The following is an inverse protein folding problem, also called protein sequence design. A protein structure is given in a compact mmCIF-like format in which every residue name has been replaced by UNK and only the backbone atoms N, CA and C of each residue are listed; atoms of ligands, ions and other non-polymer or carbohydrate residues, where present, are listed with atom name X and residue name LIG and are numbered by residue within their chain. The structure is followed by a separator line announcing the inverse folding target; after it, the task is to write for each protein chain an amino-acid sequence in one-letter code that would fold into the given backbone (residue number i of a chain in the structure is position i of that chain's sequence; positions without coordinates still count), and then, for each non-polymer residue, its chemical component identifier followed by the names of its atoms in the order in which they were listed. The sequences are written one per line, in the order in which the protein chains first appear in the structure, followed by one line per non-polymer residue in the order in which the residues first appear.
data_IF_686456678583
#
_entry.id   IF_686456678583
#
_cell.length_a   1.000
_cell.length_b   1.000
_cell.length_c   1.000
_cell.angle_alpha   90.00
_cell.angle_beta   90.00
_cell.angle_gamma   90.00
#
_symmetry.space_group_name_H-M   'P 1'
#
loop_
_entity.id
_entity.type
_entity.pdbx_description
1 polymer ?
#
# COMPACT_ATOMS: atom_id res chain seq x y z
N UNK A 1 18.07 17.68 2.73
CA UNK A 1 16.53 17.19 2.76
C UNK A 1 16.77 16.34 1.97
N UNK A 2 15.95 15.05 1.79
CA UNK A 2 15.94 13.76 1.25
C UNK A 2 15.17 13.63 -0.19
N UNK A 3 14.45 14.84 -0.29
CA UNK A 3 12.95 15.24 -1.11
C UNK A 3 13.16 16.09 -2.38
N UNK A 4 12.26 15.67 -3.38
CA UNK A 4 12.55 16.31 -5.05
C UNK A 4 10.84 17.32 -4.46
N UNK A 5 11.39 18.32 -4.05
CA UNK A 5 10.41 19.21 -4.13
C UNK A 5 9.87 20.12 -5.34
N UNK A 6 10.24 19.91 -6.80
CA UNK A 6 9.75 20.68 -7.89
C UNK A 6 9.95 19.51 -8.75
N UNK A 7 10.56 18.32 -8.74
CA UNK A 7 10.71 17.40 -9.52
C UNK A 7 9.16 15.78 -9.63
N UNK A 8 7.75 16.51 -10.22
CA UNK A 8 6.82 15.42 -9.95
C UNK A 8 7.24 13.65 -10.93
N UNK A 9 8.19 14.12 -11.78
CA UNK A 9 8.38 12.58 -12.57
C UNK A 9 9.10 12.84 -13.72
N UNK A 10 9.98 12.09 -14.15
CA UNK A 10 9.84 11.97 -15.79
C UNK A 10 9.56 11.17 -16.73
N UNK A 11 9.41 12.00 -18.02
CA UNK A 11 8.82 10.93 -18.93
C UNK A 11 9.84 10.40 -20.37
N UNK A 12 10.33 9.68 -20.60
CA UNK A 12 10.76 8.97 -21.82
C UNK A 12 10.14 8.83 -22.46
N UNK A 13 10.69 9.48 -24.10
CA UNK A 13 9.96 9.59 -25.23
C UNK A 13 11.20 8.25 -26.60
N UNK A 14 11.52 7.17 -25.86
CA UNK A 14 12.18 6.13 -26.64
C UNK A 14 11.42 5.15 -27.03
N UNK A 15 10.06 4.85 -27.39
CA UNK A 15 9.41 3.78 -27.45
C UNK A 15 9.98 2.00 -26.76
N UNK A 16 10.93 2.26 -26.01
CA UNK A 16 11.48 0.83 -25.24
C UNK A 16 10.51 0.46 -24.20
N UNK A 17 10.19 1.84 -23.48
CA UNK A 17 8.58 1.17 -22.36
C UNK A 17 7.31 1.46 -23.06
N UNK A 18 6.57 -0.08 -23.05
CA UNK A 18 5.29 0.15 -23.70
C UNK A 18 4.08 0.52 -22.44
N UNK A 19 4.55 -0.12 -21.27
CA UNK A 19 3.72 0.34 -19.97
C UNK A 19 4.84 1.13 -18.39
N UNK A 20 3.75 1.19 -17.66
CA UNK A 20 3.89 2.04 -16.36
C UNK A 20 2.68 0.48 -15.61
N UNK A 21 3.62 0.48 -14.31
CA UNK A 21 2.80 0.05 -13.22
C UNK A 21 3.21 0.80 -11.98
N UNK A 22 2.08 1.58 -11.79
CA UNK A 22 2.51 2.37 -10.69
C UNK A 22 2.33 1.83 -8.90
N UNK A 23 3.24 1.81 -8.28
CA UNK A 23 3.63 1.46 -6.66
C UNK A 23 2.60 2.54 -6.18
N UNK A 24 1.48 1.92 -5.82
CA UNK A 24 0.46 2.63 -4.88
C UNK A 24 0.24 2.81 -3.90
N UNK A 25 0.63 3.29 -2.47
CA UNK A 25 0.59 3.20 -0.59
C UNK A 25 1.32 3.77 0.08
N UNK A 26 1.50 3.61 1.14
CA UNK A 26 1.81 4.12 2.71
C UNK A 26 3.61 4.54 2.68
N UNK A 27 3.67 4.89 3.98
CA UNK A 27 5.30 4.06 4.18
C UNK A 27 6.11 3.13 3.73
N UNK A 28 5.01 2.08 4.05
CA UNK A 28 5.83 0.69 3.65
C UNK A 28 6.28 0.74 2.36
N UNK A 29 5.66 1.54 1.46
CA UNK A 29 5.63 1.55 -0.64
C UNK A 29 6.74 2.43 -0.59
N UNK A 30 6.53 3.48 0.50
CA UNK A 30 7.40 5.10 0.11
C UNK A 30 8.98 4.51 0.23
N UNK A 31 8.97 3.53 1.26
CA UNK A 31 10.19 2.90 2.04
C UNK A 31 10.89 3.62 2.78
N UNK A 32 10.12 4.24 4.27
CA UNK A 32 10.34 4.69 5.74
C UNK A 32 11.28 3.12 6.16
N UNK A 33 12.30 4.22 6.54
CA UNK A 33 13.79 3.51 7.64
C UNK A 33 14.29 3.15 6.59
N UNK A 34 13.96 3.24 4.91
CA UNK A 34 15.35 2.46 3.80
C UNK A 34 15.98 3.87 4.34
N UNK A 35 17.38 3.42 3.77
CA UNK A 35 18.76 4.22 3.80
C UNK A 35 18.53 4.95 2.12
N UNK A 36 19.06 6.30 2.54
CA UNK A 36 19.02 6.84 0.86
C UNK A 36 19.72 6.49 0.21
N UNK A 37 19.75 6.28 -1.56
CA UNK A 37 20.16 5.73 -2.25
C UNK A 37 20.56 4.17 -2.65
N UNK A 38 19.91 3.67 -1.31
CA UNK A 38 20.40 2.18 -1.35
C UNK A 38 19.08 1.07 -2.33
N UNK A 39 18.24 1.82 -3.04
CA UNK A 39 17.53 1.29 -4.06
C UNK A 39 17.10 0.06 -3.69
N UNK A 40 16.96 -0.15 -2.31
CA UNK A 40 16.03 -1.26 -1.59
C UNK A 40 14.39 -1.42 -0.69
N UNK A 41 13.95 0.03 -1.60
CA UNK A 41 12.34 -0.29 -1.49
C UNK A 41 11.92 -1.37 -2.51
N UNK A 42 10.59 -2.03 -1.83
CA UNK A 42 9.80 -2.85 -2.68
C UNK A 42 9.72 -2.53 -4.15
N UNK A 43 9.49 -1.53 -4.24
CA UNK A 43 9.01 -1.45 -5.85
C UNK A 43 10.42 -1.14 -6.52
N UNK A 44 11.50 -1.00 -5.68
CA UNK A 44 12.63 -0.63 -6.33
C UNK A 44 13.57 -2.16 -6.82
N UNK A 45 13.35 -3.22 -6.25
CA UNK A 45 13.06 -5.01 -6.74
C UNK A 45 12.15 -5.38 -7.13
N UNK A 46 11.12 -4.67 -7.75
CA UNK A 46 10.33 -4.64 -8.70
C UNK A 46 10.88 -4.22 -9.76
N UNK A 47 11.17 -3.06 -10.43
CA UNK A 47 11.92 -2.37 -10.92
C UNK A 47 12.96 -3.67 -11.64
N UNK A 48 14.24 -3.47 -10.72
CA UNK A 48 14.81 -4.75 -11.05
C UNK A 48 14.32 -5.97 -11.50
N UNK A 49 13.69 -6.70 -11.12
CA UNK A 49 12.63 -7.90 -11.83
C UNK A 49 12.38 -7.43 -12.95
N UNK A 50 11.82 -6.97 -13.37
CA UNK A 50 11.24 -6.30 -14.73
C UNK A 50 12.13 -5.65 -15.50
N UNK A 51 13.46 -5.41 -15.36
CA UNK A 51 14.45 -4.46 -16.26
C UNK A 51 14.61 -5.40 -17.96
N UNK A 52 14.53 -6.22 -18.17
CA UNK A 52 14.36 -6.82 -19.07
C UNK A 52 13.11 -7.08 -20.02
N UNK A 53 11.82 -6.56 -19.24
CA UNK A 53 10.49 -6.12 -19.92
C UNK A 53 10.34 -4.37 -19.80
N UNK A 54 9.30 -4.04 -21.10
CA UNK A 54 9.44 -2.78 -21.53
C UNK A 54 8.17 -1.88 -20.40
N UNK A 55 8.64 -2.08 -19.38
CA UNK A 55 7.36 -1.42 -17.81
C UNK A 55 8.42 -0.87 -16.77
N UNK A 56 8.10 0.54 -17.19
CA UNK A 56 8.25 1.15 -15.77
C UNK A 56 7.64 1.02 -14.91
N UNK A 57 8.47 1.05 -13.53
CA UNK A 57 7.85 1.31 -12.22
C UNK A 57 8.12 2.77 -11.74
N UNK A 58 6.94 3.00 -11.14
CA UNK A 58 6.58 4.70 -10.65
C UNK A 58 6.49 4.15 -9.15
N UNK A 59 6.81 4.62 -7.71
CA UNK A 59 6.44 4.94 -6.83
C UNK A 59 5.97 6.17 -6.37
N UNK A 60 4.53 5.39 -5.78
CA UNK A 60 3.67 7.00 -5.36
C UNK A 60 3.00 6.62 -4.17
N UNK A 61 4.23 5.56 -3.19
CA UNK A 61 4.21 5.84 -2.18
C UNK A 61 3.83 7.32 -1.27
N UNK A 62 3.00 7.52 -0.47
CA UNK A 62 3.13 8.38 0.81
C UNK A 62 3.33 8.37 2.43
N UNK A 63 4.29 8.36 2.92
CA UNK A 63 4.70 8.21 4.68
C UNK A 63 3.05 8.34 4.84
N UNK A 64 3.00 7.71 5.92
CA UNK A 64 1.47 8.03 6.80
C UNK A 64 0.32 7.92 6.24
N UNK A 65 0.22 7.80 5.01
CA UNK A 65 -0.73 7.55 3.94
C UNK A 65 -1.97 6.86 4.40
N UNK A 66 -3.28 7.60 4.72
CA UNK A 66 -4.38 6.48 4.68
C UNK A 66 -5.29 6.46 3.48
N UNK A 67 -6.14 5.23 3.25
CA UNK A 67 -7.22 5.03 2.12
C UNK A 67 -8.29 6.20 2.08
N UNK A 68 -9.33 6.81 3.49
CA UNK A 68 -9.88 6.98 3.63
C UNK A 68 -10.12 8.42 4.50
N UNK A 69 -8.90 9.36 4.92
CA UNK A 69 -8.79 10.16 5.63
C UNK A 69 -7.59 11.09 5.42
N UNK A 70 -7.37 12.71 4.96
CA UNK A 70 -6.52 13.26 4.74
C UNK A 70 -5.48 12.81 5.80
N UNK A 71 -4.17 13.64 5.70
CA UNK A 71 -3.49 13.69 7.26
C UNK A 71 -2.26 14.17 6.85
N UNK A 72 -1.28 12.72 6.67
CA UNK A 72 0.12 13.14 6.18
C UNK A 72 0.18 13.03 4.49
N UNK A 73 -0.44 14.21 4.17
CA UNK A 73 -0.83 14.31 2.83
C UNK A 73 -2.24 13.86 2.32
N UNK A 74 -2.95 14.30 1.19
CA UNK A 74 -4.26 13.64 0.88
C UNK A 74 -4.25 12.42 0.94
N UNK A 75 -5.72 11.80 1.47
CA UNK A 75 -6.12 10.20 1.28
C UNK A 75 -5.83 9.66 -0.11
N UNK A 76 -5.84 8.51 -0.33
CA UNK A 76 -5.52 7.64 -1.28
C UNK A 76 -6.41 7.81 -2.65
N UNK A 77 -7.79 7.47 -2.27
CA UNK A 77 -8.90 8.11 -3.36
C UNK A 77 -8.72 9.23 -3.35
N UNK A 78 -8.51 10.50 -2.63
CA UNK A 78 -8.51 12.03 -3.05
C UNK A 78 -7.30 12.20 -4.43
N UNK A 79 -6.15 11.07 -4.21
CA UNK A 79 -4.68 11.61 -5.01
C UNK A 79 -4.67 10.19 -5.85
N UNK A 80 -5.76 9.42 -6.21
CA UNK A 80 -5.63 8.16 -7.19
C UNK A 80 -5.76 8.94 -8.79
N UNK A 81 -6.46 9.82 -8.91
CA UNK A 81 -6.50 10.58 -10.14
C UNK A 81 -5.16 11.06 -10.67
N UNK A 82 -4.72 11.79 -9.46
CA UNK A 82 -3.16 12.49 -9.54
C UNK A 82 -1.58 11.20 -10.13
N UNK A 83 -2.15 10.37 -9.25
CA UNK A 83 -1.07 9.62 -8.77
C UNK A 83 -0.85 8.19 -9.80
N UNK A 84 -1.48 7.97 -9.84
CA UNK A 84 -2.21 6.62 -10.43
C UNK A 84 -2.76 7.07 -12.09
N UNK A 85 -4.12 7.57 -12.22
CA UNK A 85 -4.62 7.65 -13.82
C UNK A 85 -4.09 8.51 -14.59
N UNK A 86 -3.44 9.63 -14.44
CA UNK A 86 -2.97 10.91 -15.20
C UNK A 86 -1.14 10.25 -15.36
N UNK A 87 -0.80 9.01 -14.86
CA UNK A 87 0.17 9.26 -15.37
C UNK A 87 0.39 8.17 -16.87
N UNK A 88 1.66 8.80 -17.55
CA UNK A 88 2.13 8.48 -18.98
C UNK A 88 2.18 6.81 -19.11
N UNK A 89 1.69 6.12 -19.83
CA UNK A 89 1.67 4.87 -20.23
C UNK A 89 1.22 3.71 -18.94
N UNK A 90 0.33 4.42 -17.94
CA UNK A 90 0.31 3.61 -16.93
C UNK A 90 -0.79 2.50 -17.80
N UNK A 91 -0.42 1.10 -17.14
CA UNK A 91 -1.32 0.15 -17.22
C UNK A 91 -1.49 -0.93 -16.42
N UNK A 92 -1.30 -0.77 -15.27
CA UNK A 92 -1.02 -1.56 -14.00
C UNK A 92 -0.72 -0.35 -12.69
N UNK A 93 -1.45 -0.80 -11.66
CA UNK A 93 -1.46 -0.31 -10.10
C UNK A 93 -1.84 -1.63 -9.55
N UNK A 94 -0.27 -1.56 -8.43
CA UNK A 94 -0.73 -2.59 -7.40
C UNK A 94 -1.01 -1.45 -5.89
N UNK A 95 -2.10 -1.72 -4.93
CA UNK A 95 -2.52 -0.99 -4.24
C UNK A 95 -2.23 -1.42 -2.55
N UNK A 96 -0.95 -0.56 -1.96
CA UNK A 96 -0.94 -1.28 -0.88
C UNK A 96 -1.25 -0.37 0.49
N UNK A 97 -2.49 -0.48 0.88
CA UNK A 97 -3.20 0.97 2.02
C UNK A 97 -3.94 0.67 2.81
N UNK A 98 -3.62 1.19 3.58
CA UNK A 98 -5.00 0.85 4.90
C UNK A 98 -4.30 0.70 5.95
N UNK A 99 -3.28 0.09 6.29
CA UNK A 99 -2.64 0.02 8.01
C UNK A 99 -2.61 1.34 8.34
N UNK A 100 -2.55 2.41 8.06
CA UNK A 100 -2.47 3.80 8.80
C UNK A 100 -4.16 3.57 9.24
N UNK A 101 -5.14 3.68 8.52
CA UNK A 101 -6.16 3.78 8.78
C UNK A 101 -7.02 2.71 10.04
N UNK A 102 -6.62 1.47 9.78
CA UNK A 102 -6.50 0.46 10.79
C UNK A 102 -5.82 0.46 11.95
N UNK A 103 -4.26 1.38 12.41
CA UNK A 103 -3.64 1.79 13.21
C UNK A 103 -3.92 2.81 13.78
N UNK A 104 -4.55 3.45 13.68
CA UNK A 104 -5.00 5.14 13.72
C UNK A 104 -6.28 4.91 14.51
N UNK A 105 -7.33 4.14 14.52
CA UNK A 105 -8.59 3.57 14.88
C UNK A 105 -8.43 3.75 16.45
N UNK A 106 -7.72 2.78 17.14
CA UNK A 106 -7.36 2.57 18.21
C UNK A 106 -6.22 3.54 19.10
N UNK A 107 -5.72 4.50 18.36
CA UNK A 107 -4.12 5.27 18.84
C UNK A 107 -4.51 6.14 20.21
N UNK A 108 -5.76 6.87 20.04
CA UNK A 108 -5.76 7.51 21.31
C UNK A 108 -6.99 6.81 22.01
N UNK A 109 -7.37 6.32 21.94
CA UNK A 109 -8.42 5.31 22.83
C UNK A 109 -8.77 4.24 22.11
N UNK A 110 -9.70 3.25 22.79
CA UNK A 110 -10.09 1.75 22.31
C UNK A 110 -11.46 2.20 21.77
N UNK A 111 -12.25 1.79 20.41
CA UNK A 111 -13.09 2.11 20.42
C UNK A 111 -14.47 1.02 20.24
N UNK A 112 -15.48 1.11 19.92
CA UNK A 112 -16.58 -0.03 20.20
C UNK A 112 -16.22 -1.23 18.97
N UNK A 113 -16.75 -2.39 19.14
CA UNK A 113 -16.71 -3.20 18.10
C UNK A 113 -17.39 -2.90 16.49
N UNK A 114 -18.46 -2.00 16.58
CA UNK A 114 -19.33 -1.06 15.70
C UNK A 114 -18.48 -0.55 14.76
N UNK A 115 -17.71 0.43 15.08
CA UNK A 115 -16.81 0.92 14.66
C UNK A 115 -15.48 0.44 13.97
N UNK A 116 -14.86 -0.38 14.44
CA UNK A 116 -14.09 -1.78 13.58
C UNK A 116 -15.17 -2.07 12.68
N UNK A 117 -16.19 -2.80 12.73
CA UNK A 117 -16.75 -3.26 11.73
C UNK A 117 -16.81 -2.32 10.51
N UNK A 118 -17.14 -0.76 10.95
CA UNK A 118 -17.89 0.34 10.04
C UNK A 118 -16.32 0.58 9.57
N UNK A 119 -15.72 0.52 9.40
CA UNK A 119 -14.07 1.10 9.46
C UNK A 119 -13.33 -0.45 8.52
N UNK A 120 -14.03 -1.33 8.57
CA UNK A 120 -13.54 -2.46 7.48
C UNK A 120 -14.09 -2.03 6.41
N UNK A 121 -15.80 -1.82 6.23
CA UNK A 121 -16.67 -1.72 5.08
C UNK A 121 -16.53 -0.31 4.44
N UNK A 122 -15.86 0.77 5.00
CA UNK A 122 -15.44 1.70 4.88
C UNK A 122 -14.16 1.39 3.58
N UNK A 123 -13.21 0.64 4.22
CA UNK A 123 -11.79 0.22 3.62
C UNK A 123 -12.40 -0.33 2.22
N UNK A 124 -13.09 -1.76 2.50
CA UNK A 124 -13.31 -2.20 1.36
C UNK A 124 -14.39 -1.26 -0.11
N UNK A 125 -15.18 -0.63 0.37
CA UNK A 125 -16.22 0.67 -0.17
C UNK A 125 -14.99 1.44 -1.26
N UNK A 126 -13.95 1.55 -0.34
CA UNK A 126 -13.30 2.60 -1.15
C UNK A 126 -12.00 1.88 -1.84
N UNK A 127 -12.05 0.78 -2.01
CA UNK A 127 -11.09 -0.46 -2.80
C UNK A 127 -11.69 -0.05 -4.46
N UNK A 128 -13.50 -0.97 -3.73
CA UNK A 128 -14.46 -0.79 -4.92
C UNK A 128 -14.35 0.28 -5.90
N UNK A 129 -14.31 1.50 -5.02
CA UNK A 129 -14.11 2.80 -5.96
C UNK A 129 -13.06 3.04 -6.82
N UNK A 130 -11.71 2.74 -6.26
CA UNK A 130 -10.45 3.00 -6.75
C UNK A 130 -10.93 1.58 -7.87
N UNK A 131 -10.64 0.60 -7.74
CA UNK A 131 -11.12 -0.43 -9.24
C UNK A 131 -12.01 0.05 -10.08
N UNK A 132 -12.95 0.38 -9.74
CA UNK A 132 -13.85 0.93 -10.84
C UNK A 132 -13.23 2.32 -11.36
N UNK A 133 -12.46 2.85 -10.96
CA UNK A 133 -12.47 4.01 -11.48
C UNK A 133 -10.60 3.71 -12.62
N UNK A 134 -10.17 2.54 -12.01
CA UNK A 134 -8.89 1.66 -12.75
C UNK A 134 -9.74 1.45 -14.22
N UNK A 135 -10.76 0.41 -14.07
CA UNK A 135 -10.59 -0.02 -14.92
C UNK A 135 -11.78 0.53 -15.77
N UNK A 136 -12.17 1.69 -15.44
CA UNK A 136 -12.94 2.71 -16.66
C UNK A 136 -11.58 3.58 -17.39
N UNK A 137 -10.82 3.34 -16.97
CA UNK A 137 -9.49 3.98 -17.87
C UNK A 137 -8.49 2.75 -18.61
N UNK A 138 -8.79 1.53 -18.16
CA UNK A 138 -8.44 0.70 -18.73
C UNK A 138 -7.07 0.23 -18.27
N UNK A 139 -7.16 0.22 -16.84
CA UNK A 139 -5.73 0.46 -16.22
C UNK A 139 -6.01 -1.22 -15.23
N UNK A 140 -5.15 -2.38 -14.91
CA UNK A 140 -5.36 -3.26 -14.06
C UNK A 140 -5.38 -2.89 -12.19
N UNK A 141 -5.79 -3.11 -11.68
CA UNK A 141 -5.42 -3.15 -10.00
C UNK A 141 -4.67 -4.73 -9.39
N UNK A 142 -4.11 -4.13 -8.76
CA UNK A 142 -3.96 -5.70 -7.99
C UNK A 142 -3.85 -5.72 -6.38
N UNK A 143 -4.59 -5.92 -5.97
CA UNK A 143 -4.59 -5.91 -4.52
C UNK A 143 -3.30 -6.21 -3.35
N UNK A 144 -2.66 -5.28 -2.90
CA UNK A 144 -1.77 -5.81 -1.77
C UNK A 144 -2.32 -6.12 -0.47
N UNK A 145 -2.33 -7.48 0.19
CA UNK A 145 -2.87 -7.91 1.41
C UNK A 145 -1.61 -6.73 2.17
N UNK A 146 -2.21 -6.21 3.85
CA UNK A 146 -2.14 -5.21 4.60
C UNK A 146 -0.68 -6.14 5.71
N UNK A 147 0.38 -6.02 5.56
CA UNK A 147 1.18 -6.18 6.48
C UNK A 147 0.77 -6.59 7.73
N UNK A 148 1.36 -7.58 8.75
CA UNK A 148 0.96 -7.21 10.10
C UNK A 148 1.62 -6.12 10.67
N UNK A 149 0.91 -5.16 11.84
CA UNK A 149 1.61 -4.19 12.70
C UNK A 149 1.15 -4.18 14.27
N UNK A 150 0.71 -5.53 14.60
CA UNK A 150 0.93 -5.78 16.02
C UNK A 150 2.16 -5.39 16.84
N UNK A 151 1.80 -4.87 18.01
CA UNK A 151 3.59 -4.13 18.72
C UNK A 151 4.16 -3.20 18.00
N UNK A 152 3.58 -2.12 16.91
CA UNK A 152 3.77 -0.93 16.55
C UNK A 152 2.82 -0.01 17.55
N UNK A 153 3.93 0.14 18.79
CA UNK A 153 3.58 1.27 19.99
C UNK A 153 3.13 2.35 19.47
N UNK A 154 3.01 3.23 18.38
CA UNK A 154 1.81 4.25 17.76
C UNK A 154 0.61 3.96 17.58
N UNK A 155 0.26 2.78 17.57
CA UNK A 155 -1.18 2.76 17.06
C UNK A 155 -1.93 2.71 18.45
N UNK A 156 -1.37 1.62 19.64
CA UNK A 156 -1.92 0.82 20.70
C UNK A 156 -2.58 0.03 20.14
N UNK A 157 -2.43 -1.10 18.74
CA UNK A 157 -3.14 -2.08 18.52
C UNK A 157 -3.32 -3.00 19.19
N UNK A 158 -5.25 -3.81 19.11
CA UNK A 158 -5.54 -4.60 19.76
C UNK A 158 -5.84 -6.04 19.03
N UNK A 159 -6.67 -6.91 19.84
CA UNK A 159 -6.13 -8.01 18.43
C UNK A 159 -8.40 -7.65 18.07
N UNK A 160 -8.77 -6.85 18.42
CA UNK A 160 -9.80 -6.13 17.37
C UNK A 160 -9.05 -5.52 16.15
N UNK A 161 -8.17 -4.93 16.15
CA UNK A 161 -7.02 -4.29 14.58
C UNK A 161 -6.46 -5.42 13.83
N UNK A 162 -6.52 -6.56 14.47
CA UNK A 162 -5.78 -7.79 13.79
C UNK A 162 -6.89 -8.37 13.23
N UNK A 163 -7.83 -8.53 13.67
CA UNK A 163 -9.54 -8.92 13.04
C UNK A 163 -9.58 -8.23 11.86
N UNK A 164 -10.08 -6.74 11.95
CA UNK A 164 -9.76 -6.08 10.78
C UNK A 164 -9.03 -6.23 9.61
N UNK A 165 -7.85 -6.44 10.29
CA UNK A 165 -6.56 -6.66 9.43
C UNK A 165 -7.12 -8.05 8.19
N UNK A 166 -7.54 -9.09 8.91
CA UNK A 166 -7.66 -10.46 8.64
C UNK A 166 -8.93 -9.80 7.62
N UNK A 167 -9.93 -9.36 7.98
CA UNK A 167 -11.13 -9.43 7.31
C UNK A 167 -11.07 -8.65 6.04
N UNK A 168 -10.28 -7.46 5.82
CA UNK A 168 -9.84 -6.87 5.03
C UNK A 168 -8.82 -7.99 3.95
N UNK A 169 -7.89 -8.23 4.45
CA UNK A 169 -6.64 -9.33 3.32
C UNK A 169 -7.36 -10.75 3.45
N UNK A 170 -8.65 -10.89 4.32
CA UNK A 170 -9.42 -11.93 3.56
C UNK A 170 -10.21 -11.82 2.23
N UNK A 171 -10.94 -10.21 2.59
CA UNK A 171 -11.74 -9.89 1.17
C UNK A 171 -10.80 -9.45 -0.35
N UNK A 172 -9.42 -9.07 0.38
CA UNK A 172 -8.67 -9.07 -1.02
C UNK A 172 -8.30 -10.11 -1.48
N UNK A 173 -8.39 -11.58 -1.06
CA UNK A 173 -7.76 -12.55 -1.92
C UNK A 173 -9.10 -13.25 -2.68
N UNK A 174 -10.28 -13.53 -1.79
CA UNK A 174 -11.29 -14.34 -1.63
C UNK A 174 -11.97 -13.23 -2.83
N UNK A 175 -12.71 -11.97 -2.86
CA UNK A 175 -14.13 -10.97 -3.67
C UNK A 175 -13.63 -11.21 -4.91
N UNK A 176 -12.50 -11.93 -5.35
CA UNK A 176 -12.42 -11.36 -7.10
C UNK A 176 -12.62 -9.81 -7.64
N UNK A 177 -12.46 -8.95 -6.88
CA UNK A 177 -12.78 -7.33 -7.04
C UNK A 177 -11.47 -6.83 -7.79
N UNK A 178 -10.21 -7.84 -7.29
CA UNK A 178 -8.91 -7.37 -8.16
C UNK A 178 -8.68 -7.70 -8.73
N UNK A 179 -7.83 -7.79 -10.24
CA UNK A 179 -7.31 -8.50 -11.34
C UNK A 179 -6.62 -9.39 -10.65
N UNK A 180 -5.68 -9.01 -9.58
CA UNK A 180 -4.94 -9.73 -8.86
C UNK A 180 -4.81 -9.66 -7.59
N UNK A 181 -4.18 -11.19 -6.84
CA UNK A 181 -3.32 -10.33 -5.55
C UNK A 181 -2.20 -10.35 -5.00
N UNK A 182 -1.39 -9.33 -4.67
CA UNK A 182 -0.01 -9.80 -4.24
C UNK A 182 -0.37 -9.86 -2.62
N UNK A 183 0.19 -10.89 -2.15
CA UNK A 183 -0.62 -11.86 -0.74
C UNK A 183 1.58 -11.11 0.02
N UNK A 184 1.28 -9.88 0.68
CA UNK A 184 2.52 -9.11 1.04
C UNK A 184 2.53 -9.96 2.51
N UNK A 185 1.48 -10.06 3.30
CA UNK A 185 0.79 -10.86 4.31
C UNK A 185 1.75 -11.69 4.74
N UNK A 186 1.06 -12.90 3.53
CA UNK A 186 1.97 -13.83 3.54
C UNK A 186 3.13 -14.35 3.52
N UNK A 187 4.13 -13.26 2.99
CA UNK A 187 5.62 -13.32 2.11
C UNK A 187 5.73 -13.09 3.72
N UNK A 188 5.63 -11.91 4.53
CA UNK A 188 5.89 -11.14 5.13
C UNK A 188 5.95 -11.76 6.80
N UNK A 189 4.67 -12.13 7.07
CA UNK A 189 4.66 -12.53 8.50
C UNK A 189 5.48 -13.47 9.08
N UNK A 190 5.59 -13.28 10.53
CA UNK A 190 5.77 -14.57 11.09
C UNK A 190 4.78 -15.92 10.95
N UNK A 191 5.24 -16.77 10.38
CA UNK A 191 4.42 -18.46 10.48
C UNK A 191 4.08 -18.77 12.33
N UNK A 192 4.79 -18.43 13.19
CA UNK A 192 4.65 -18.79 14.31
C UNK A 192 3.53 -17.64 15.09
N UNK A 193 3.81 -16.11 14.71
CA UNK A 193 2.92 -15.18 15.01
C UNK A 193 2.28 -14.85 14.02
N UNK A 194 1.00 -14.80 13.46
CA UNK A 194 0.57 -14.27 12.02
C UNK A 194 0.18 -12.85 12.17
N UNK A 195 0.25 -12.68 13.10
CA UNK A 195 0.05 -11.23 13.63
C UNK A 195 1.18 -9.93 13.59
N UNK A 196 2.36 -10.54 13.32
CA UNK A 196 3.37 -9.75 13.26
C UNK A 196 4.33 -10.73 12.09
N UNK A 197 5.42 -9.16 11.86
CA UNK A 197 6.43 -9.45 11.11
C UNK A 197 7.18 -10.41 11.53
N UNK A 198 7.80 -11.32 10.42
CA UNK A 198 9.20 -12.58 10.78
C UNK A 198 10.10 -11.22 11.06
N UNK A 199 10.50 -11.65 12.43
CA UNK A 199 12.16 -10.97 12.75
C UNK A 199 13.21 -10.55 11.45
N UNK A 200 13.22 -11.03 10.96
CA UNK A 200 14.42 -11.13 9.57
C UNK A 200 13.79 -9.68 8.57
N UNK A 201 12.67 -9.72 8.69
CA UNK A 201 11.98 -8.41 7.92
C UNK A 201 11.37 -7.47 8.88
N UNK A 202 11.35 -7.50 10.26
CA UNK A 202 11.27 -6.15 10.89
C UNK A 202 12.06 -5.14 11.08
N UNK A 203 11.81 -4.00 10.93
CA UNK A 203 13.04 -2.78 11.21
C UNK A 203 13.09 -2.76 12.66
N UNK A 204 12.69 -3.45 13.41
CA UNK A 204 12.50 -2.86 15.03
C UNK A 204 11.27 -1.98 15.23
N UNK A 205 10.29 -1.92 14.46
CA UNK A 205 9.55 -0.89 14.78
C UNK A 205 7.62 -1.87 14.78
N UNK A 206 8.10 -3.11 14.45
CA UNK A 206 6.69 -3.96 14.38
C UNK A 206 5.68 -3.20 13.09
N UNK A 207 6.19 -2.68 12.41
CA UNK A 207 5.36 -2.10 10.90
C UNK A 207 6.09 -2.02 9.77
N UNK A 208 7.38 -1.28 9.89
CA UNK A 208 7.72 -0.95 8.40
C UNK A 208 8.60 -2.42 8.42
N UNK A 209 8.66 -3.21 7.04
CA UNK A 209 9.98 -4.14 6.40
C UNK A 209 11.10 -3.94 6.11
N UNK A 210 12.41 -4.21 6.37
CA UNK A 210 13.11 -3.66 5.99
C UNK A 210 14.19 -4.19 5.21
#
# INVERSE_FOLDING_TARGET
FDHWFTISGVDIKDGSASAAVVAFGDSITDGYGIKPNSDSRWPDFLAARLKDKPVAVLNAGIGGNRLLLDGLGPNAQARFDRDVLSQSGVKYVIALEGVNDLGMLTRDAPVSAEDHAGLVAQIKTAYLQMIAKAHSHGIKIYGGTITPFMGMDYYHADALNEADRQAVNTWIRTSGAFDAVIDFDAALRDPARPDRLLPAYDSGDHLHPS
#
